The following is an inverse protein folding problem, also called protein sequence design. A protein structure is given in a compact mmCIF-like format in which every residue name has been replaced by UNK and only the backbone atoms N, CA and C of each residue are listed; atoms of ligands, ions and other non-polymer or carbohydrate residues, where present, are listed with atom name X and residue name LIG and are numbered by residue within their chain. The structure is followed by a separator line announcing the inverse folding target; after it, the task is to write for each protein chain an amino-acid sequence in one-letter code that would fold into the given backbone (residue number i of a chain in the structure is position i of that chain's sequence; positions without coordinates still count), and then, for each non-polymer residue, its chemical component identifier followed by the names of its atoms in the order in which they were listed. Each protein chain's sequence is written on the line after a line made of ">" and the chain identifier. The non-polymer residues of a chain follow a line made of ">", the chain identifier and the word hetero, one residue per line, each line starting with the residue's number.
data_IF_915977764306
#
_entry.id   IF_915977764306
#
_cell.length_a   1.000
_cell.length_b   1.000
_cell.length_c   1.000
_cell.angle_alpha   90.00
_cell.angle_beta   90.00
_cell.angle_gamma   90.00
#
_symmetry.space_group_name_H-M   'P 1'
#
loop_
_entity.id
_entity.type
_entity.pdbx_description
1 polymer ?
#
# COMPACT_ATOMS: atom_id res chain seq x y z
N UNK A 1 35.30 -18.11 24.55
CA UNK A 1 35.24 -17.03 23.00
C UNK A 1 34.34 -17.32 22.06
N UNK A 2 34.90 -19.21 21.45
CA UNK A 2 33.93 -19.75 20.70
C UNK A 2 32.94 -20.29 20.44
N UNK A 3 32.25 -20.93 22.08
CA UNK A 3 31.21 -20.99 22.01
C UNK A 3 30.33 -20.46 22.74
N UNK A 4 30.66 -18.62 22.87
CA UNK A 4 29.95 -17.94 23.58
C UNK A 4 29.15 -17.40 21.75
N UNK A 5 30.54 -17.35 20.56
CA UNK A 5 29.58 -17.23 19.79
C UNK A 5 29.34 -18.28 19.13
N UNK A 6 29.26 -19.13 19.06
CA UNK A 6 28.08 -19.84 18.34
C UNK A 6 26.49 -19.67 18.98
N UNK A 7 26.48 -19.66 20.02
CA UNK A 7 25.44 -19.28 21.13
C UNK A 7 24.99 -18.18 20.91
N UNK A 8 25.75 -16.93 20.20
CA UNK A 8 24.81 -16.25 19.84
C UNK A 8 24.12 -16.38 18.70
N UNK A 9 23.94 -17.45 17.94
CA UNK A 9 23.78 -17.67 16.64
C UNK A 9 22.06 -18.20 16.62
N UNK A 10 21.26 -17.04 16.25
CA UNK A 10 19.95 -18.12 16.58
C UNK A 10 19.38 -18.04 14.90
N UNK A 11 18.71 -18.62 13.96
CA UNK A 11 18.03 -18.85 13.02
C UNK A 11 16.56 -19.01 13.37
N UNK A 12 15.66 -18.41 13.00
CA UNK A 12 14.14 -18.45 12.77
C UNK A 12 13.75 -17.80 11.69
N UNK A 13 12.76 -18.70 11.06
CA UNK A 13 11.89 -18.65 10.17
C UNK A 13 9.99 -19.26 10.51
N UNK A 14 9.57 -18.26 10.54
CA UNK A 14 8.03 -18.24 10.94
C UNK A 14 6.80 -17.62 10.11
N UNK A 15 6.29 -18.07 9.60
CA UNK A 15 5.10 -17.56 9.05
C UNK A 15 3.72 -16.74 10.23
N UNK A 16 3.66 -15.62 9.85
CA UNK A 16 2.01 -15.22 10.99
C UNK A 16 1.55 -14.31 9.67
N UNK A 17 0.47 -15.00 8.77
CA UNK A 17 -0.24 -14.40 7.54
C UNK A 17 -1.61 -14.71 7.98
N UNK A 18 -2.12 -13.29 7.93
CA UNK A 18 -4.37 -12.98 8.30
C UNK A 18 -4.45 -12.40 6.56
N UNK A 19 -5.32 -13.13 6.15
CA UNK A 19 -6.07 -12.71 5.31
C UNK A 19 -7.59 -12.60 5.66
N UNK A 20 -7.98 -11.33 4.81
CA UNK A 20 -9.17 -11.02 5.49
C UNK A 20 -10.54 -10.35 4.28
N UNK A 21 -10.98 -10.96 3.61
CA UNK A 21 -11.68 -10.59 2.43
C UNK A 21 -13.48 -10.53 2.75
N UNK A 22 -13.92 -9.59 2.24
CA UNK A 22 -15.46 -8.96 2.16
C UNK A 22 -15.60 -9.05 1.02
N UNK A 23 -15.87 -10.43 0.09
CA UNK A 23 -16.10 -10.23 -1.71
C UNK A 23 -17.08 -11.13 -1.86
N UNK A 24 -18.61 -11.33 -2.27
CA UNK A 24 -19.33 -12.30 -2.66
C UNK A 24 -19.19 -12.87 -4.28
N UNK A 25 -19.07 -14.35 -4.09
CA UNK A 25 -18.71 -14.84 -5.17
C UNK A 25 -17.29 -15.29 -5.52
N UNK A 26 -16.45 -15.38 -4.27
CA UNK A 26 -15.11 -16.01 -4.17
C UNK A 26 -15.49 -17.18 -2.63
N UNK A 27 -15.34 -17.94 -2.91
CA UNK A 27 -15.43 -19.94 -2.45
C UNK A 27 -14.10 -19.81 -2.37
N UNK A 28 -13.61 -20.52 -0.90
CA UNK A 28 -12.08 -20.48 -0.19
C UNK A 28 -12.68 -22.59 -0.28
N UNK A 29 -12.31 -22.88 -0.74
CA UNK A 29 -12.21 -24.69 -1.06
C UNK A 29 -11.18 -25.54 -0.35
N UNK A 30 -11.69 -26.03 0.10
CA UNK A 30 -10.98 -27.41 0.82
C UNK A 30 -10.99 -28.77 0.30
N UNK A 31 -9.97 -29.77 0.63
CA UNK A 31 -9.80 -30.93 0.00
C UNK A 31 -10.66 -31.47 0.96
N UNK A 32 -11.27 -32.93 0.59
CA UNK A 32 -12.16 -33.82 1.46
C UNK A 32 -11.10 -34.09 2.71
N UNK A 33 -11.18 -33.84 3.98
CA UNK A 33 -10.16 -34.54 5.12
C UNK A 33 -9.58 -33.35 5.43
N UNK A 34 -9.19 -32.63 4.53
CA UNK A 34 -8.39 -31.21 5.16
C UNK A 34 -8.59 -30.07 5.90
N UNK A 35 -7.88 -29.29 6.49
CA UNK A 35 -8.54 -28.38 7.03
C UNK A 35 -8.10 -26.95 6.35
N UNK A 36 -7.43 -26.81 5.75
CA UNK A 36 -6.47 -25.72 4.84
C UNK A 36 -7.53 -25.75 3.75
N UNK A 37 -6.74 -24.42 3.31
CA UNK A 37 -7.66 -23.90 1.67
C UNK A 37 -6.43 -24.52 1.15
N UNK A 38 -7.50 -24.89 -0.56
CA UNK A 38 -6.57 -26.09 -1.25
C UNK A 38 -6.67 -24.79 -2.75
N UNK A 39 -7.75 -24.45 -2.74
CA UNK A 39 -7.83 -23.46 -3.74
C UNK A 39 -9.29 -23.00 -3.44
N UNK A 40 -9.18 -21.79 -4.60
CA UNK A 40 -10.56 -20.57 -4.60
C UNK A 40 -11.10 -20.70 -5.70
N UNK A 41 -12.19 -21.04 -5.65
CA UNK A 41 -13.64 -20.58 -6.94
C UNK A 41 -14.08 -19.36 -6.69
N UNK A 42 -14.34 -18.68 -8.49
CA UNK A 42 -14.94 -17.17 -8.16
C UNK A 42 -16.00 -17.63 -9.50
N UNK A 43 -17.36 -17.64 -8.44
CA UNK A 43 -18.20 -17.66 -9.11
C UNK A 43 -19.19 -16.36 -9.31
N UNK A 44 -19.01 -15.83 -10.78
CA UNK A 44 -19.61 -14.67 -10.84
C UNK A 44 -21.03 -14.81 -10.99
N UNK A 45 -21.78 -15.63 -10.72
CA UNK A 45 -23.34 -15.63 -10.63
C UNK A 45 -23.64 -15.17 -8.92
N UNK A 46 -22.66 -15.42 -8.01
CA UNK A 46 -22.79 -15.43 -6.56
C UNK A 46 -22.54 -13.60 -6.62
N UNK A 47 -21.88 -13.11 -7.43
CA UNK A 47 -21.30 -11.65 -7.44
C UNK A 47 -22.58 -10.89 -6.63
N UNK A 48 -22.18 -9.94 -5.77
CA UNK A 48 -23.15 -8.88 -5.39
C UNK A 48 -23.04 -8.54 -4.48
N UNK A 49 -23.99 -7.17 -3.57
CA UNK A 49 -23.50 -6.60 -2.75
C UNK A 49 -22.84 -6.85 -1.56
N UNK A 50 -21.83 -6.64 -1.01
CA UNK A 50 -21.40 -7.00 0.21
C UNK A 50 -21.04 -6.49 1.72
N UNK A 51 -21.38 -5.38 1.42
CA UNK A 51 -21.93 -4.12 2.13
C UNK A 51 -22.52 -2.97 2.21
N UNK A 52 -22.31 -2.56 2.95
CA UNK A 52 -22.86 -1.04 2.82
C UNK A 52 -21.88 0.05 3.37
N UNK A 53 -21.97 1.58 2.70
CA UNK A 53 -21.00 2.05 3.31
C UNK A 53 -21.12 3.41 3.32
N UNK A 54 -20.54 4.43 4.05
CA UNK A 54 -21.14 6.15 4.17
C UNK A 54 -19.89 6.99 4.03
N UNK A 55 -20.03 7.66 3.09
CA UNK A 55 -18.95 8.60 2.86
C UNK A 55 -19.18 10.06 2.57
N UNK A 56 -18.30 11.20 3.16
CA UNK A 56 -18.79 11.96 2.75
C UNK A 56 -17.34 13.50 2.44
N UNK A 57 -17.69 14.40 1.36
CA UNK A 57 -16.71 15.47 1.43
C UNK A 57 -17.05 16.38 1.53
N UNK A 58 -16.05 16.88 2.29
CA UNK A 58 -16.24 18.69 2.74
C UNK A 58 -15.05 19.70 2.49
N UNK A 59 -15.36 20.57 1.74
CA UNK A 59 -14.42 21.46 1.45
C UNK A 59 -14.65 22.94 1.80
N UNK A 60 -14.07 23.89 1.53
CA UNK A 60 -13.58 25.33 1.52
C UNK A 60 -12.56 25.65 1.05
N UNK A 61 -12.77 27.08 0.03
CA UNK A 61 -12.15 27.95 -0.50
C UNK A 61 -12.75 29.42 0.54
N UNK A 62 -11.57 30.19 0.33
CA UNK A 62 -11.71 31.38 0.60
C UNK A 62 -10.41 32.51 0.22
N UNK A 63 -10.83 33.53 -0.33
CA UNK A 63 -10.67 34.62 -1.23
C UNK A 63 -9.90 35.60 -0.03
N UNK A 64 -8.59 35.75 0.61
CA UNK A 64 -7.91 36.47 2.09
C UNK A 64 -7.99 37.72 1.20
N UNK A 65 -7.55 38.10 0.07
CA UNK A 65 -6.76 39.04 -1.17
C UNK A 65 -7.64 38.40 -2.27
N UNK A 66 -7.23 40.00 -3.13
CA UNK A 66 -8.21 40.20 -4.64
C UNK A 66 -7.20 38.79 -5.33
N UNK A 67 -6.38 38.44 -5.35
CA UNK A 67 -4.84 37.69 -5.62
C UNK A 67 -4.40 36.15 -5.01
N UNK A 68 -5.17 35.88 -3.94
CA UNK A 68 -4.68 35.03 -2.89
C UNK A 68 -5.89 34.36 -2.17
N UNK A 69 -6.22 32.78 -3.00
CA UNK A 69 -7.03 32.53 -2.06
C UNK A 69 -6.31 31.06 -1.61
N UNK A 70 -6.97 30.41 -0.66
CA UNK A 70 -6.58 29.15 0.41
C UNK A 70 -7.80 28.60 0.02
N UNK A 71 -7.57 27.30 0.53
CA UNK A 71 -8.64 26.07 -0.17
C UNK A 71 -8.32 24.85 1.36
N UNK A 72 -9.21 24.19 1.82
CA UNK A 72 -9.26 23.05 2.34
C UNK A 72 -10.50 21.87 2.02
N UNK A 73 -9.84 20.40 2.52
CA UNK A 73 -11.12 19.72 1.59
C UNK A 73 -10.58 18.24 2.43
N UNK A 74 -11.90 17.38 2.80
CA UNK A 74 -11.17 16.42 3.36
C UNK A 74 -12.45 15.74 2.52
N UNK A 75 -11.97 14.65 1.59
CA UNK A 75 -12.20 13.96 0.56
C UNK A 75 -12.77 12.43 1.62
N UNK A 76 -14.03 11.15 0.66
CA UNK A 76 -13.52 10.13 1.44
C UNK A 76 -14.05 9.68 2.96
N UNK A 77 -14.20 10.83 3.67
CA UNK A 77 -14.22 10.45 5.49
C UNK A 77 -16.01 9.64 5.43
N UNK A 78 -15.23 8.39 5.94
CA UNK A 78 -16.51 7.63 5.69
C UNK A 78 -15.73 6.46 6.52
N UNK A 79 -16.97 5.53 5.97
CA UNK A 79 -16.56 3.90 6.38
C UNK A 79 -17.05 3.20 5.65
N UNK A 80 -17.30 1.47 5.23
CA UNK A 80 -17.77 0.36 4.75
C UNK A 80 -18.02 -0.48 6.32
N UNK A 81 -19.17 -0.83 5.83
CA UNK A 81 -19.53 -2.29 6.93
C UNK A 81 -19.92 -3.17 6.24
N UNK A 82 -19.31 -4.33 6.21
CA UNK A 82 -19.47 -5.35 5.15
C UNK A 82 -19.90 -6.09 6.24
N UNK A 83 -21.01 -7.10 5.19
CA UNK A 83 -21.64 -8.55 6.34
C UNK A 83 -20.78 -9.06 6.55
N UNK A 84 -21.83 -9.81 7.33
CA UNK A 84 -20.55 -10.81 7.90
C UNK A 84 -20.69 -12.03 7.05
N UNK A 85 -21.96 -12.42 5.91
CA UNK A 85 -22.45 -13.64 4.89
C UNK A 85 -21.18 -13.25 4.43
N UNK A 86 -20.79 -12.17 4.00
CA UNK A 86 -19.68 -11.81 2.47
C UNK A 86 -17.62 -12.08 3.05
N UNK A 87 -17.80 -11.92 4.70
CA UNK A 87 -16.36 -11.97 4.86
C UNK A 87 -15.94 -13.31 5.55
N UNK A 88 -14.88 -13.80 4.80
CA UNK A 88 -14.07 -14.60 4.88
C UNK A 88 -12.65 -14.38 5.40
N UNK A 89 -12.30 -15.21 6.47
CA UNK A 89 -10.80 -15.17 7.41
C UNK A 89 -10.67 -16.18 6.95
N UNK A 90 -8.80 -16.12 6.58
CA UNK A 90 -7.74 -17.34 6.56
C UNK A 90 -7.00 -16.48 7.61
N UNK A 91 -6.16 -17.74 8.30
CA UNK A 91 -5.19 -17.39 8.44
C UNK A 91 -4.00 -18.32 8.54
N UNK A 92 -2.79 -17.92 8.41
CA UNK A 92 -1.53 -18.97 8.34
C UNK A 92 -0.81 -18.93 9.73
N UNK A 93 -0.47 -19.64 10.40
CA UNK A 93 0.45 -19.68 11.59
C UNK A 93 1.66 -21.14 11.56
N UNK A 94 2.69 -20.52 11.42
CA UNK A 94 3.53 -21.74 11.73
C UNK A 94 4.77 -21.27 11.64
N UNK A 95 5.63 -21.95 12.48
CA UNK A 95 7.03 -21.71 13.37
C UNK A 95 8.11 -22.90 12.31
N UNK A 96 8.64 -22.55 11.05
CA UNK A 96 9.46 -23.36 10.64
C UNK A 96 10.75 -23.62 11.01
N UNK A 97 11.74 -22.69 11.07
CA UNK A 97 12.92 -23.32 11.36
C UNK A 97 13.13 -22.38 12.86
N UNK A 98 13.90 -22.76 13.86
CA UNK A 98 14.12 -22.58 14.79
C UNK A 98 15.60 -23.26 15.45
N UNK A 99 16.44 -22.95 14.77
CA UNK A 99 18.36 -23.19 14.73
C UNK A 99 18.71 -22.21 16.29
N UNK A 100 18.58 -22.66 17.07
CA UNK A 100 19.53 -21.67 18.62
C UNK A 100 21.43 -22.43 18.15
N UNK A 101 22.41 -21.57 18.15
CA UNK A 101 24.24 -21.76 18.41
C UNK A 101 23.75 -22.85 19.82
N UNK A 102 23.37 -22.49 20.77
CA UNK A 102 22.91 -23.10 21.94
C UNK A 102 22.80 -25.13 22.17
N UNK A 103 21.98 -25.12 21.24
CA UNK A 103 21.54 -26.52 21.05
C UNK A 103 22.40 -27.50 20.66
N UNK A 104 23.97 -26.88 19.97
CA UNK A 104 24.98 -27.59 19.28
C UNK A 104 25.96 -27.28 20.48
N UNK A 105 26.03 -26.91 21.04
CA UNK A 105 27.59 -26.51 22.54
C UNK A 105 26.81 -26.99 23.85
N UNK A 106 26.28 -27.86 23.54
CA UNK A 106 25.23 -29.00 25.05
C UNK A 106 26.39 -29.88 25.56
N UNK A 107 26.64 -30.36 26.16
CA UNK A 107 27.21 -30.94 27.21
C UNK A 107 28.96 -30.89 27.14
N UNK A 108 28.86 -29.80 26.79
CA UNK A 108 30.57 -29.62 26.62
C UNK A 108 31.55 -28.97 28.00
N UNK A 109 31.87 -29.99 28.93
CA UNK A 109 32.52 -29.71 30.11
C UNK A 109 33.67 -29.65 29.78
N UNK A 110 35.02 -28.84 30.53
CA UNK A 110 36.23 -28.55 30.39
C UNK A 110 36.82 -29.46 31.43
N UNK A 111 35.91 -29.87 32.37
CA UNK A 111 36.49 -30.74 33.69
C UNK A 111 36.44 -32.02 33.12
N UNK A 112 35.38 -32.69 32.16
CA UNK A 112 35.57 -33.78 31.57
C UNK A 112 35.64 -34.15 29.65
N UNK A 113 37.15 -33.92 29.76
CA UNK A 113 37.71 -33.87 28.41
C UNK A 113 36.93 -35.20 27.55
N UNK A 114 36.80 -36.24 28.04
CA UNK A 114 36.56 -37.57 27.06
C UNK A 114 34.84 -37.50 26.79
N UNK A 115 33.80 -36.90 27.68
CA UNK A 115 32.31 -36.73 27.31
C UNK A 115 32.45 -35.02 26.76
N UNK A 116 33.45 -34.77 27.19
CA UNK A 116 32.96 -33.52 25.81
C UNK A 116 33.46 -33.50 24.38
N UNK A 117 34.93 -34.16 23.70
CA UNK A 117 34.40 -34.80 22.39
C UNK A 117 33.49 -35.72 22.02
N UNK A 118 33.13 -36.19 23.02
CA UNK A 118 31.25 -37.30 22.23
C UNK A 118 30.21 -36.30 22.37
N UNK A 119 30.52 -35.21 23.05
CA UNK A 119 29.17 -33.95 23.19
C UNK A 119 29.53 -33.29 21.78
N UNK A 120 30.52 -32.98 21.73
CA UNK A 120 30.90 -32.02 20.51
C UNK A 120 30.57 -32.93 18.73
N UNK A 121 30.94 -34.26 18.90
CA UNK A 121 30.76 -35.33 18.03
C UNK A 121 29.11 -35.25 17.39
N UNK A 122 28.32 -35.53 18.59
CA UNK A 122 26.66 -35.27 18.72
C UNK A 122 26.40 -34.50 18.25
N UNK A 123 26.83 -33.09 18.70
CA UNK A 123 26.61 -32.01 18.16
C UNK A 123 26.54 -31.45 16.95
N UNK A 124 28.23 -31.84 16.47
CA UNK A 124 27.82 -32.01 15.40
C UNK A 124 27.42 -32.49 14.01
N UNK A 125 27.08 -33.70 14.48
CA UNK A 125 26.66 -34.49 13.86
C UNK A 125 24.68 -33.94 13.84
N UNK A 126 24.09 -33.72 14.85
CA UNK A 126 23.12 -33.01 14.97
C UNK A 126 22.64 -31.96 13.96
N UNK A 127 24.02 -30.82 14.41
CA UNK A 127 23.65 -29.54 13.44
C UNK A 127 23.87 -29.89 12.14
N UNK A 128 24.71 -31.26 11.54
CA UNK A 128 24.38 -31.44 10.22
C UNK A 128 23.78 -32.41 9.22
N UNK A 129 22.64 -32.52 10.77
CA UNK A 129 21.22 -33.51 10.04
C UNK A 129 20.19 -32.62 9.94
N UNK A 130 20.00 -31.01 11.09
CA UNK A 130 19.55 -29.88 10.83
C UNK A 130 19.92 -29.43 9.21
N UNK A 131 21.11 -29.32 9.19
CA UNK A 131 21.21 -27.93 8.04
C UNK A 131 20.94 -28.63 6.98
N UNK A 132 21.45 -30.00 6.76
CA UNK A 132 21.07 -30.72 5.18
C UNK A 132 19.27 -31.03 5.94
N UNK A 133 18.44 -31.16 6.36
CA UNK A 133 17.21 -31.22 6.21
C UNK A 133 16.65 -29.70 5.87
N UNK A 134 17.53 -28.93 6.29
CA UNK A 134 17.20 -27.43 5.98
C UNK A 134 17.43 -26.88 4.14
N UNK A 135 18.40 -27.21 4.18
CA UNK A 135 19.20 -27.70 2.34
C UNK A 135 18.44 -28.85 2.15
N UNK A 136 17.72 -29.75 1.98
CA UNK A 136 16.41 -30.65 1.06
C UNK A 136 15.76 -29.53 0.59
N UNK A 137 14.94 -28.80 1.99
CA UNK A 137 13.75 -28.57 1.36
C UNK A 137 13.91 -27.34 0.72
N UNK A 138 15.07 -26.67 0.89
CA UNK A 138 15.51 -25.47 0.16
C UNK A 138 15.87 -25.54 -1.35
N UNK A 139 16.01 -26.96 -1.41
CA UNK A 139 16.51 -27.31 -3.04
C UNK A 139 15.38 -28.29 -3.83
N UNK A 140 14.26 -28.87 -3.13
CA UNK A 140 13.20 -29.26 -3.40
C UNK A 140 12.24 -28.11 -3.99
N UNK A 141 12.54 -27.30 -3.34
CA UNK A 141 10.96 -25.44 -3.36
C UNK A 141 10.58 -25.56 -2.19
N UNK A 142 10.70 -26.54 -1.37
CA UNK A 142 9.78 -26.75 -0.03
C UNK A 142 10.37 -25.57 1.01
N UNK A 143 11.06 -24.34 0.27
CA UNK A 143 11.31 -23.38 1.85
C UNK A 143 10.24 -22.23 1.74
N UNK A 144 9.15 -22.57 1.14
CA UNK A 144 7.70 -22.63 1.36
C UNK A 144 6.96 -23.51 1.01
N UNK A 145 7.49 -24.57 2.16
CA UNK A 145 6.46 -25.59 2.65
C UNK A 145 5.16 -25.29 2.33
N UNK A 146 4.66 -25.93 1.51
CA UNK A 146 2.97 -25.75 1.63
C UNK A 146 1.75 -25.64 3.32
N UNK A 147 2.61 -26.41 3.96
CA UNK A 147 2.93 -26.06 5.35
C UNK A 147 2.78 -25.59 5.87
N UNK A 148 3.55 -24.50 5.99
CA UNK A 148 3.99 -23.38 6.72
C UNK A 148 2.83 -21.89 5.91
N UNK A 149 2.35 -22.53 5.06
CA UNK A 149 1.42 -21.11 4.51
C UNK A 149 -0.13 -22.07 4.22
N UNK A 150 -0.51 -23.20 4.93
CA UNK A 150 -1.62 -23.59 5.44
C UNK A 150 -2.78 -22.60 5.39
N UNK A 151 -3.39 -21.94 4.96
CA UNK A 151 -4.55 -20.82 4.78
C UNK A 151 -5.48 -21.79 5.88
N UNK A 152 -5.90 -21.52 6.56
CA UNK A 152 -7.32 -22.26 7.35
C UNK A 152 -7.92 -21.12 7.97
N UNK A 153 -9.58 -21.26 7.43
CA UNK A 153 -10.34 -20.86 7.32
C UNK A 153 -11.03 -20.14 8.68
N UNK A 154 -11.29 -19.18 9.02
CA UNK A 154 -12.12 -18.62 10.49
C UNK A 154 -13.08 -18.19 10.16
N UNK A 155 -14.53 -18.87 11.03
CA UNK A 155 -15.47 -18.34 11.02
C UNK A 155 -15.80 -16.61 11.05
N UNK A 156 -16.00 -15.97 10.34
CA UNK A 156 -16.00 -14.27 10.94
C UNK A 156 -17.13 -14.31 11.87
N UNK A 157 -16.30 -13.59 12.99
CA UNK A 157 -17.80 -13.97 14.33
C UNK A 157 -18.67 -12.32 14.20
N UNK A 158 -18.15 -11.58 13.63
CA UNK A 158 -18.75 -10.42 12.99
C UNK A 158 -19.09 -9.51 12.12
N UNK A 159 -19.59 -8.39 11.39
CA UNK A 159 -18.89 -7.99 10.33
C UNK A 159 -18.19 -7.15 10.51
N UNK A 160 -17.19 -7.30 9.71
CA UNK A 160 -15.81 -6.29 9.56
C UNK A 160 -16.03 -4.43 9.19
N UNK A 161 -15.70 -3.83 9.81
CA UNK A 161 -15.50 -2.45 9.31
C UNK A 161 -14.21 -1.98 8.50
N UNK A 162 -14.41 -1.25 7.90
CA UNK A 162 -12.86 -0.57 7.04
C UNK A 162 -13.22 1.02 6.72
N UNK A 163 -12.52 1.68 7.20
CA UNK A 163 -12.26 2.99 6.71
C UNK A 163 -12.28 2.88 5.32
N UNK A 164 -12.86 3.96 4.83
CA UNK A 164 -12.61 4.38 3.64
C UNK A 164 -10.80 5.53 3.69
N UNK A 165 -10.52 5.45 2.72
CA UNK A 165 -8.86 5.96 2.12
C UNK A 165 -9.14 7.43 2.29
N UNK A 166 -9.49 8.39 3.16
CA UNK A 166 -9.61 9.55 3.69
C UNK A 166 -8.59 10.19 3.22
N UNK A 167 -8.78 11.69 2.24
CA UNK A 167 -7.84 12.46 1.76
C UNK A 167 -7.90 14.02 2.43
N UNK A 168 -6.80 14.21 2.77
CA UNK A 168 -7.01 15.60 3.17
C UNK A 168 -5.93 16.57 2.27
N UNK A 169 -6.83 17.76 2.04
CA UNK A 169 -6.13 18.36 0.61
C UNK A 169 -6.19 19.86 0.82
N UNK A 170 -5.29 20.45 1.21
CA UNK A 170 -5.18 21.88 1.31
C UNK A 170 -4.09 22.35 0.56
N UNK A 171 -4.48 23.55 -0.09
CA UNK A 171 -3.85 24.24 -1.06
C UNK A 171 -3.94 25.91 -0.91
N UNK A 172 -3.24 26.88 -1.43
CA UNK A 172 -2.79 28.27 -1.65
C UNK A 172 -2.51 28.34 -2.71
N UNK A 173 -3.07 29.49 -3.76
CA UNK A 173 -2.62 30.24 -5.33
C UNK A 173 -2.72 31.69 -4.98
N UNK A 174 -1.86 32.30 -5.12
CA UNK A 174 -1.29 33.72 -5.36
C UNK A 174 -1.37 33.86 -6.76
N UNK A 175 -2.12 35.11 -7.15
CA UNK A 175 -2.17 35.12 -8.79
C UNK A 175 -1.46 36.57 -8.54
N UNK A 176 -0.77 36.94 -10.03
CA UNK A 176 -0.04 38.13 -10.33
C UNK A 176 -0.15 38.54 -11.55
N UNK A 177 -0.24 39.94 -12.19
CA UNK A 177 -0.86 40.23 -13.34
C UNK A 177 -1.90 40.35 -13.25
N UNK A 178 -3.13 40.58 -12.60
CA UNK A 178 -4.72 40.24 -13.19
C UNK A 178 -5.03 39.12 -13.05
N UNK A 179 -4.34 37.99 -12.04
CA UNK A 179 -4.23 36.60 -12.13
C UNK A 179 -4.24 35.93 -13.50
N UNK A 180 -3.53 36.66 -14.48
CA UNK A 180 -2.64 36.24 -15.74
C UNK A 180 -1.81 35.14 -15.71
N UNK A 181 -0.69 35.18 -14.41
CA UNK A 181 -0.22 34.30 -13.90
C UNK A 181 -0.55 33.89 -12.24
N UNK A 182 -0.89 32.79 -12.29
CA UNK A 182 -1.12 31.86 -10.79
C UNK A 182 -0.18 31.01 -10.37
N UNK A 183 0.71 31.13 -9.30
CA UNK A 183 1.36 30.31 -8.68
C UNK A 183 0.83 29.28 -7.43
N UNK A 184 0.72 28.17 -7.65
CA UNK A 184 0.38 27.27 -6.19
C UNK A 184 1.28 26.93 -5.57
N UNK A 185 0.70 26.15 -4.03
CA UNK A 185 0.89 25.08 -4.03
C UNK A 185 0.31 24.68 -3.34
N UNK A 186 0.14 22.81 -2.97
CA UNK A 186 -1.09 21.74 -2.74
C UNK A 186 -0.78 20.84 -2.01
N UNK A 187 -0.65 20.57 -0.71
CA UNK A 187 -0.83 19.44 -0.26
C UNK A 187 -1.84 18.16 -0.17
N UNK A 188 -1.34 17.46 -0.48
CA UNK A 188 -2.25 15.81 -0.77
C UNK A 188 -2.02 14.63 0.20
N UNK A 189 -2.51 14.64 1.13
CA UNK A 189 -2.54 13.43 2.27
C UNK A 189 -3.70 12.52 2.34
N UNK A 190 -3.20 11.65 1.79
CA UNK A 190 -4.44 10.31 2.11
C UNK A 190 -3.99 9.48 2.87
N UNK A 191 -4.63 9.14 3.71
CA UNK A 191 -4.75 8.04 4.65
C UNK A 191 -4.90 6.88 4.40
N UNK A 192 -3.78 6.02 3.84
CA UNK A 192 -4.14 4.45 3.62
C UNK A 192 -3.53 3.83 4.58
N UNK A 193 -3.47 2.51 4.86
CA UNK A 193 -3.10 1.57 5.90
C UNK A 193 -1.21 1.12 5.15
N UNK A 194 -0.49 1.32 5.92
CA UNK A 194 -0.15 1.29 6.77
C UNK A 194 0.58 2.61 7.45
N UNK A 195 0.40 3.81 6.28
CA UNK A 195 1.18 4.82 6.68
C UNK A 195 0.66 5.74 5.38
N UNK A 196 0.02 6.98 6.32
CA UNK A 196 -0.60 8.39 5.62
C UNK A 196 0.95 8.30 4.10
N UNK A 197 0.32 8.80 3.08
CA UNK A 197 0.76 9.22 1.86
C UNK A 197 0.68 10.29 1.67
N UNK A 198 2.05 11.26 1.64
CA UNK A 198 1.90 13.10 1.38
C UNK A 198 2.14 13.22 0.28
N UNK A 199 1.66 14.03 -0.60
CA UNK A 199 2.24 14.76 -1.70
C UNK A 199 1.90 16.18 -1.48
N UNK A 200 3.42 16.94 -1.94
CA UNK A 200 3.63 18.10 -2.03
C UNK A 200 3.27 18.72 -3.32
N UNK A 201 3.00 19.66 -3.84
CA UNK A 201 2.56 19.91 -5.47
C UNK A 201 2.34 21.37 -5.02
N UNK A 202 4.05 22.32 -6.34
CA UNK A 202 3.88 23.22 -6.73
C UNK A 202 3.51 23.72 -8.14
N UNK A 203 2.81 24.81 -8.36
CA UNK A 203 1.99 24.69 -9.64
C UNK A 203 2.10 26.13 -9.89
N UNK A 204 2.64 26.29 -11.08
CA UNK A 204 2.14 28.00 -12.14
C UNK A 204 1.84 27.76 -13.11
N UNK A 205 0.66 28.34 -13.10
CA UNK A 205 -0.60 28.67 -14.58
C UNK A 205 -0.07 30.03 -15.07
N UNK A 206 -0.20 29.78 -16.35
CA UNK A 206 -0.05 31.23 -17.11
C UNK A 206 -1.50 31.32 -18.16
N UNK A 207 -2.40 32.03 -17.67
CA UNK A 207 -3.81 32.37 -18.50
C UNK A 207 -3.84 33.75 -18.93
N UNK A 208 -3.01 34.20 -19.99
CA UNK A 208 -3.63 35.67 -20.27
C UNK A 208 -4.85 35.59 -20.66
N UNK A 209 -5.43 34.87 -21.24
CA UNK A 209 -6.81 34.74 -21.94
C UNK A 209 -7.47 33.61 -21.74
N UNK A 210 -8.70 33.90 -21.87
CA UNK A 210 -9.87 32.51 -21.78
C UNK A 210 -9.55 31.62 -22.27
N UNK A 211 -8.88 31.47 -22.81
CA UNK A 211 -8.79 30.56 -24.68
C UNK A 211 -7.88 29.61 -24.35
N UNK A 212 -6.78 30.58 -23.59
CA UNK A 212 -5.51 29.55 -23.47
C UNK A 212 -5.03 30.14 -22.36
N UNK A 213 -4.45 28.35 -21.89
CA UNK A 213 -3.64 27.97 -20.48
C UNK A 213 -2.68 27.49 -20.36
N UNK A 214 -1.46 27.88 -19.94
CA UNK A 214 -0.29 26.42 -19.80
C UNK A 214 -0.01 26.26 -18.29
N UNK A 215 -0.04 25.23 -17.99
CA UNK A 215 0.36 24.96 -16.39
C UNK A 215 1.29 24.21 -16.43
N UNK A 216 2.37 24.32 -15.35
CA UNK A 216 3.15 23.59 -14.92
C UNK A 216 3.35 23.17 -13.45
N UNK A 217 3.34 21.88 -13.14
CA UNK A 217 3.43 21.54 -11.66
C UNK A 217 4.84 20.43 -11.72
N UNK A 218 4.85 20.94 -10.44
CA UNK A 218 6.48 19.60 -9.53
C UNK A 218 5.71 19.34 -8.46
N UNK A 219 5.82 18.17 -8.16
CA UNK A 219 5.32 17.30 -6.95
C UNK A 219 6.25 16.63 -6.58
N UNK A 220 6.58 16.78 -4.80
CA UNK A 220 7.49 15.38 -4.34
C UNK A 220 6.43 14.34 -3.75
N UNK A 221 6.62 13.17 -3.92
CA UNK A 221 5.48 12.31 -3.48
C UNK A 221 7.07 11.44 -2.40
N UNK A 222 5.88 11.54 -1.41
CA UNK A 222 6.46 10.66 -0.28
C UNK A 222 7.07 9.52 -0.75
N UNK A 223 6.08 8.28 -1.34
CA UNK A 223 6.77 7.12 -1.82
C UNK A 223 7.17 6.82 -2.93
N UNK A 224 7.20 8.00 -3.58
CA UNK A 224 7.42 7.83 -5.31
C UNK A 224 7.92 8.12 -6.19
N UNK A 225 8.58 9.64 -4.56
CA UNK A 225 10.25 10.60 -5.47
C UNK A 225 9.18 11.96 -6.24
N UNK A 226 9.80 12.21 -7.58
CA UNK A 226 9.89 13.35 -8.13
C UNK A 226 8.73 13.46 -9.45
N UNK A 227 8.07 14.37 -9.65
CA UNK A 227 7.40 14.24 -10.89
C UNK A 227 6.99 15.38 -11.32
N UNK A 228 6.52 15.37 -12.53
CA UNK A 228 6.20 16.88 -13.03
C UNK A 228 5.24 16.65 -13.89
N UNK A 229 4.66 17.99 -14.20
CA UNK A 229 3.35 17.91 -15.02
C UNK A 229 3.24 19.01 -15.81
N UNK A 230 3.12 19.33 -17.21
CA UNK A 230 2.35 20.17 -18.11
C UNK A 230 1.16 20.07 -18.57
N UNK A 231 0.20 21.24 -18.33
CA UNK A 231 -0.92 20.99 -19.00
C UNK A 231 -1.15 22.24 -20.23
N UNK A 232 -1.82 21.73 -20.91
CA UNK A 232 -1.98 23.19 -22.20
C UNK A 232 -3.50 22.84 -22.73
N UNK A 233 -4.54 24.04 -22.22
CA UNK A 233 -5.48 24.48 -22.86
C UNK A 233 -5.45 25.39 -24.24
N UNK A 234 -6.38 25.10 -25.01
CA UNK A 234 -6.41 25.73 -26.28
C UNK A 234 -7.77 25.87 -26.72
N UNK A 235 -8.98 27.13 -26.22
CA UNK A 235 -10.29 26.74 -26.44
C UNK A 235 -10.68 25.84 -25.46
N UNK A 236 -11.63 24.85 -25.87
CA UNK A 236 -12.18 23.86 -25.66
C UNK A 236 -11.60 22.47 -25.51
N UNK A 237 -10.21 22.78 -26.14
CA UNK A 237 -9.68 21.23 -26.40
C UNK A 237 -8.72 21.53 -25.08
N UNK A 238 -8.04 20.44 -24.30
CA UNK A 238 -6.74 20.37 -23.12
C UNK A 238 -6.39 19.16 -23.10
N UNK A 239 -5.19 19.12 -23.45
CA UNK A 239 -3.87 18.02 -22.93
C UNK A 239 -2.55 18.34 -22.22
N UNK A 240 -2.62 17.10 -21.62
CA UNK A 240 -1.28 17.43 -20.60
C UNK A 240 -1.17 15.64 -20.10
N UNK A 241 -0.25 16.27 -19.13
CA UNK A 241 0.48 15.03 -18.30
C UNK A 241 0.54 15.29 -16.27
N UNK A 242 -0.11 14.93 -15.78
CA UNK A 242 0.01 15.29 -14.65
C UNK A 242 1.20 14.28 -13.50
N UNK A 243 1.49 13.27 -14.07
CA UNK A 243 2.54 12.35 -13.70
C UNK A 243 3.75 12.56 -14.57
N UNK A 244 5.22 12.55 -14.58
CA UNK A 244 6.21 12.32 -15.49
C UNK A 244 7.18 12.28 -14.38
N UNK A 245 7.93 10.95 -14.10
CA UNK A 245 8.46 10.29 -13.29
C UNK A 245 10.18 9.89 -14.10
N UNK A 246 10.45 10.82 -13.75
CA UNK A 246 12.02 10.86 -14.65
C UNK A 246 12.82 10.26 -13.38
N UNK A 247 12.82 9.25 -13.36
CA UNK A 247 13.97 8.44 -12.14
C UNK A 247 15.07 7.55 -12.56
N UNK A 248 15.75 6.79 -12.06
CA UNK A 248 16.30 5.67 -12.07
C UNK A 248 15.70 4.56 -12.43
N UNK A 249 15.02 4.35 -11.64
CA UNK A 249 14.41 2.71 -11.72
C UNK A 249 13.01 3.01 -12.09
N UNK A 250 12.32 4.04 -12.51
CA UNK A 250 11.02 3.97 -12.76
C UNK A 250 11.09 5.39 -13.72
N UNK A 251 10.38 4.85 -15.21
CA UNK A 251 10.19 6.12 -15.74
C UNK A 251 8.68 5.87 -15.90
N UNK A 252 7.78 6.66 -16.00
CA UNK A 252 6.40 6.49 -16.16
C UNK A 252 5.42 8.04 -16.74
N UNK A 253 4.96 7.67 -17.48
CA UNK A 253 4.42 9.11 -18.18
C UNK A 253 3.11 9.05 -18.04
N UNK A 254 1.89 9.84 -17.71
CA UNK A 254 0.81 9.67 -18.08
C UNK A 254 0.39 10.71 -19.46
N UNK A 255 -0.53 10.52 -19.66
CA UNK A 255 -1.11 11.82 -20.74
C UNK A 255 -2.68 11.62 -20.63
N UNK A 256 -3.34 12.40 -20.75
CA UNK A 256 -4.94 12.94 -21.25
C UNK A 256 -5.19 14.06 -22.00
N UNK A 257 -6.34 13.79 -22.39
CA UNK A 257 -6.71 14.55 -23.46
C UNK A 257 -8.53 14.89 -23.02
N UNK A 258 -8.34 16.34 -23.36
CA UNK A 258 -10.23 16.38 -23.16
C UNK A 258 -10.75 17.76 -23.55
N UNK A 259 -12.13 17.57 -23.48
CA UNK A 259 -13.09 18.59 -23.98
C UNK A 259 -13.84 19.14 -22.83
N UNK A 260 -13.43 20.39 -22.74
CA UNK A 260 -14.55 21.86 -22.02
C UNK A 260 -15.52 22.67 -22.56
N UNK A 261 -16.65 22.15 -22.32
CA UNK A 261 -17.36 23.16 -23.24
C UNK A 261 -18.48 24.12 -22.36
N UNK A 262 -17.86 24.97 -21.76
CA UNK A 262 -18.98 26.09 -20.62
C UNK A 262 -20.06 26.27 -21.43
N UNK A 263 -21.45 25.60 -20.57
CA UNK A 263 -22.98 25.82 -20.77
C UNK A 263 -23.13 27.21 -20.20
N UNK A 264 -23.72 27.71 -20.60
CA UNK A 264 -24.13 29.49 -19.87
C UNK A 264 -23.10 29.87 -19.52
N UNK A 265 -23.08 31.07 -20.62
CA UNK A 265 -22.10 32.34 -20.54
C UNK A 265 -23.35 33.09 -19.85
N UNK A 266 -23.03 33.81 -18.19
CA UNK A 266 -23.52 34.95 -17.90
C UNK A 266 -23.06 36.22 -18.93
N UNK A 267 -23.90 36.81 -19.48
CA UNK A 267 -24.35 37.48 -20.30
C UNK A 267 -23.14 39.24 -19.34
N UNK A 268 -21.85 39.58 -19.24
CA UNK A 268 -21.48 40.54 -18.55
C UNK A 268 -22.58 41.68 -18.97
N UNK A 269 -23.64 41.98 -17.95
CA UNK A 269 -24.04 43.12 -17.85
C UNK A 269 -23.27 44.11 -17.85
N UNK A 270 -23.08 44.84 -19.44
CA UNK A 270 -22.49 46.15 -19.87
C UNK A 270 -23.05 47.14 -18.83
N UNK A 271 -22.96 47.54 -17.73
CA UNK A 271 -23.16 48.90 -17.41
C UNK A 271 -21.79 49.96 -17.32
N UNK A 272 -22.77 50.98 -17.73
CA UNK A 272 -22.09 51.94 -18.91
C UNK A 272 -20.53 52.41 -17.95
#
# INVERSE_FOLDING_TARGET
>A
KLRSEIESYHANLAVDAHLESSFKGLNLKKEDGQDYISDFEFESKDMGIAGYGFGIDLGASYKIMDNLTVSASILDLGFISWSKSSTQIANAKASGIDMKGSDYTSGIDPSDIPGSITAIENNIKNLQTDANGYMERVSGGDVLDYEMLQLRTEEASKSRKSRLASTLVIGAEYGFFNNKLAVGALSTTRFVQPDALTELTFSANYRPKSWFNVALSYSVIQSAGKSFGLGLKLGPLFVGTDYMFLGKNSNSVNGFVGVSIPLGGRKANKEG
#
